data_IF_441348052077
#
_entry.id   IF_441348052077
#
_cell.length_a   1.000
_cell.length_b   1.000
_cell.length_c   1.000
_cell.angle_alpha   90.00
_cell.angle_beta   90.00
_cell.angle_gamma   90.00
#
_symmetry.space_group_name_H-M   'P 1'
#
loop_
_entity.id
_entity.type
_entity.pdbx_description
1 polymer ?
#
# COMPACT_ATOMS: atom_id res chain seq x y z
N UNK A 1 5.41 -8.07 -3.61
CA UNK A 1 4.64 -9.47 -4.57
C UNK A 1 3.67 -10.10 -3.69
N UNK A 2 2.71 -10.78 -4.65
CA UNK A 2 1.40 -11.42 -3.49
C UNK A 2 1.64 -12.85 -3.93
N UNK A 3 1.66 -13.82 -3.21
CA UNK A 3 2.19 -15.16 -3.53
C UNK A 3 1.18 -16.06 -2.78
N UNK A 4 0.64 -17.39 -2.97
CA UNK A 4 0.45 -18.21 -2.36
C UNK A 4 -1.10 -18.85 -3.09
N UNK A 5 -1.95 -19.57 -3.01
CA UNK A 5 -3.34 -20.16 -3.14
C UNK A 5 -4.39 -19.37 -2.93
N UNK A 6 -5.44 -19.45 -3.95
CA UNK A 6 -6.46 -19.21 -3.62
C UNK A 6 -7.20 -20.51 -4.19
N UNK A 7 -7.98 -20.46 -2.89
CA UNK A 7 -9.10 -22.18 -3.10
C UNK A 7 -10.58 -21.33 -3.42
N UNK A 8 -11.23 -22.14 -4.32
CA UNK A 8 -12.30 -21.90 -4.81
C UNK A 8 -13.66 -22.36 -3.85
N UNK A 9 -13.13 -23.28 -3.00
CA UNK A 9 -13.96 -24.27 -1.74
C UNK A 9 -13.77 -23.34 -0.71
N UNK A 10 -13.19 -22.27 -0.47
CA UNK A 10 -12.82 -21.57 0.94
C UNK A 10 -13.90 -20.29 1.18
N UNK A 11 -15.01 -20.56 2.23
CA UNK A 11 -15.85 -20.16 2.60
C UNK A 11 -15.78 -18.45 2.40
N UNK A 12 -14.37 -18.17 2.91
CA UNK A 12 -14.00 -17.19 2.76
C UNK A 12 -14.23 -15.79 1.80
N UNK A 13 -13.77 -16.40 0.54
CA UNK A 13 -13.40 -15.95 -1.03
C UNK A 13 -15.46 -15.88 -1.44
N UNK A 14 -16.25 -16.50 -0.70
CA UNK A 14 -17.55 -16.31 -0.95
C UNK A 14 -18.80 -15.79 -0.34
N UNK A 15 -18.31 -15.34 0.39
CA UNK A 15 -19.15 -14.72 1.77
C UNK A 15 -18.95 -13.19 1.38
N UNK A 16 -19.42 -11.96 1.24
CA UNK A 16 -20.18 -10.77 0.96
C UNK A 16 -18.63 -9.55 1.46
N UNK A 17 -17.57 -10.25 2.68
CA UNK A 17 -16.33 -9.26 3.00
C UNK A 17 -14.99 -10.63 2.33
N UNK A 18 -15.35 -11.28 2.06
CA UNK A 18 -14.35 -12.01 1.22
C UNK A 18 -13.36 -12.07 1.97
N UNK A 19 -12.27 -13.18 0.96
CA UNK A 19 -10.98 -13.26 1.68
C UNK A 19 -10.22 -11.59 1.89
N UNK A 20 -9.78 -11.48 2.92
CA UNK A 20 -8.63 -10.33 3.60
C UNK A 20 -7.63 -10.57 3.55
N UNK A 21 -6.65 -9.82 2.23
CA UNK A 21 -5.47 -10.36 2.34
C UNK A 21 -4.66 -8.78 2.78
N UNK A 22 -3.61 -8.86 3.74
CA UNK A 22 -2.84 -7.43 4.23
C UNK A 22 -1.66 -7.29 3.30
N UNK A 23 -1.53 -5.86 3.18
CA UNK A 23 -0.01 -5.75 2.71
C UNK A 23 0.02 -4.29 3.90
N UNK A 24 1.40 -4.60 4.37
CA UNK A 24 2.33 -3.77 4.96
C UNK A 24 3.32 -2.82 4.13
N UNK A 25 3.11 -1.84 4.34
CA UNK A 25 4.12 -0.99 3.95
C UNK A 25 4.43 0.50 4.33
N UNK A 26 5.59 1.07 4.67
CA UNK A 26 6.01 2.28 5.20
C UNK A 26 6.06 3.62 3.95
N UNK A 27 5.59 4.86 4.63
CA UNK A 27 5.67 6.04 3.65
C UNK A 27 7.38 6.45 4.01
N UNK A 28 7.20 7.59 2.97
CA UNK A 28 8.82 8.26 3.34
C UNK A 28 9.43 8.61 4.38
N UNK A 29 8.69 8.75 5.23
CA UNK A 29 9.24 8.95 6.99
C UNK A 29 9.20 7.53 7.53
N UNK A 30 8.97 6.64 7.03
CA UNK A 30 9.29 5.33 7.79
C UNK A 30 7.84 4.71 8.78
N UNK A 31 7.04 5.60 8.80
CA UNK A 31 5.67 5.40 9.39
C UNK A 31 4.94 4.53 8.87
N UNK A 32 4.46 3.48 9.52
CA UNK A 32 3.92 2.04 9.31
C UNK A 32 2.56 1.95 8.43
N UNK A 33 1.79 1.34 7.82
CA UNK A 33 0.74 1.37 7.29
C UNK A 33 0.23 0.09 6.84
N UNK A 34 -1.07 -0.47 6.75
CA UNK A 34 -1.41 -1.65 6.56
C UNK A 34 -2.39 -1.74 5.03
N UNK A 35 -2.30 -1.77 3.75
CA UNK A 35 -3.71 -1.99 3.10
C UNK A 35 -4.12 -3.12 3.11
N UNK A 36 -5.72 -3.07 3.23
CA UNK A 36 -6.36 -4.42 3.48
C UNK A 36 -6.93 -4.58 1.96
N UNK A 37 -6.84 -5.75 1.13
CA UNK A 37 -7.40 -6.00 0.20
C UNK A 37 -8.89 -7.03 0.40
N UNK A 38 -10.06 -7.16 -0.10
CA UNK A 38 -10.57 -8.27 0.00
C UNK A 38 -10.62 -9.05 -1.59
N UNK A 39 -10.82 -10.22 -1.67
CA UNK A 39 -10.96 -11.02 -2.90
C UNK A 39 -12.14 -11.86 -2.76
N UNK A 40 -13.19 -11.39 -3.76
CA UNK A 40 -13.88 -12.21 -3.59
C UNK A 40 -14.48 -13.55 -5.24
N UNK A 41 -15.01 -14.36 -5.01
CA UNK A 41 -15.15 -15.00 -6.28
C UNK A 41 -16.68 -14.54 -6.95
N UNK A 42 -16.36 -14.60 -8.12
CA UNK A 42 -16.88 -14.23 -9.10
C UNK A 42 -18.16 -15.18 -9.23
N UNK A 43 -18.73 -16.29 -8.66
CA UNK A 43 -19.09 -17.17 -8.82
C UNK A 43 -18.33 -18.20 -10.05
N UNK A 44 -17.92 -17.82 -10.94
CA UNK A 44 -17.70 -18.49 -11.95
C UNK A 44 -15.63 -18.67 -12.06
N UNK A 45 -15.57 -20.12 -12.17
CA UNK A 45 -14.22 -20.97 -12.13
C UNK A 45 -13.14 -20.10 -12.50
N UNK A 46 -12.22 -20.15 -11.97
CA UNK A 46 -10.98 -18.76 -12.20
C UNK A 46 -11.15 -17.55 -11.93
N UNK A 47 -11.97 -17.14 -11.61
CA UNK A 47 -12.74 -15.54 -12.15
C UNK A 47 -12.93 -15.28 -10.29
N UNK A 48 -11.92 -13.94 -10.09
CA UNK A 48 -12.11 -13.29 -8.87
C UNK A 48 -12.29 -12.06 -8.78
N UNK A 49 -12.29 -11.24 -7.73
CA UNK A 49 -12.39 -9.85 -7.47
C UNK A 49 -11.29 -9.24 -6.77
N UNK A 50 -10.57 -8.06 -6.68
CA UNK A 50 -10.04 -7.38 -5.86
C UNK A 50 -10.07 -6.71 -5.61
N UNK A 51 -10.69 -5.89 -4.75
CA UNK A 51 -10.81 -4.68 -3.64
C UNK A 51 -9.93 -4.05 -2.69
N UNK A 52 -9.50 -2.67 -2.62
CA UNK A 52 -9.20 -2.20 -1.39
C UNK A 52 -10.08 -1.53 -0.65
N UNK A 53 -10.39 -2.20 0.81
CA UNK A 53 -11.52 -1.91 1.69
C UNK A 53 -11.06 -0.90 2.77
N UNK A 54 -9.46 -1.31 2.84
CA UNK A 54 -9.40 0.40 3.94
C UNK A 54 -7.45 0.39 3.77
N UNK A 55 -6.99 1.35 4.52
CA UNK A 55 -5.46 1.44 4.72
C UNK A 55 -5.61 1.65 6.19
N UNK A 56 -5.01 1.45 7.05
CA UNK A 56 -4.83 1.36 8.32
C UNK A 56 -3.54 1.95 8.34
N UNK A 57 -3.58 3.47 9.95
CA UNK A 57 -2.15 3.66 10.43
C UNK A 57 -1.74 2.75 11.42
N UNK A 58 -0.88 3.24 12.01
CA UNK A 58 -0.28 2.44 12.72
C UNK A 58 -0.73 2.32 14.39
N UNK A 59 -1.62 3.27 14.36
CA UNK A 59 -2.90 3.10 15.35
C UNK A 59 -4.42 2.40 15.03
N UNK A 60 -4.51 2.24 14.00
CA UNK A 60 -5.57 0.94 13.39
C UNK A 60 -6.66 1.98 12.87
N UNK A 61 -6.12 3.33 12.60
CA UNK A 61 -7.20 4.35 11.86
C UNK A 61 -7.44 3.65 10.33
N UNK A 62 -8.48 3.69 10.07
CA UNK A 62 -8.84 3.48 8.56
C UNK A 62 -8.66 5.39 7.79
N UNK A 63 -7.43 5.60 7.33
CA UNK A 63 -7.53 6.52 6.69
C UNK A 63 -7.98 6.90 5.43
N UNK A 64 -8.29 5.56 4.93
CA UNK A 64 -9.37 6.17 3.71
C UNK A 64 -11.04 6.08 3.65
N UNK A 65 -11.55 5.82 4.69
CA UNK A 65 -13.03 5.79 5.70
C UNK A 65 -14.00 6.88 4.53
N UNK A 66 -13.49 7.62 4.60
CA UNK A 66 -14.29 9.14 4.46
C UNK A 66 -14.38 9.18 2.84
N UNK A 67 -13.64 8.18 2.14
CA UNK A 67 -13.44 8.45 0.74
C UNK A 67 -15.02 7.90 -0.32
N UNK A 68 -14.98 8.16 -1.11
CA UNK A 68 -16.13 7.67 -2.05
C UNK A 68 -15.41 6.33 -2.66
N UNK A 69 -16.52 5.56 -3.62
CA UNK A 69 -15.97 4.71 -4.27
C UNK A 69 -15.03 4.81 -5.59
N UNK A 70 -15.19 5.96 -6.27
CA UNK A 70 -14.08 6.34 -6.92
C UNK A 70 -13.34 7.15 -6.51
N UNK A 71 -13.16 8.09 -5.64
CA UNK A 71 -11.88 8.19 -4.92
C UNK A 71 -10.92 6.88 -4.61
N UNK A 72 -11.73 6.07 -4.06
CA UNK A 72 -11.18 4.80 -3.26
C UNK A 72 -10.12 3.88 -4.46
N UNK A 73 -10.97 4.04 -6.05
CA UNK A 73 -10.19 3.42 -7.29
C UNK A 73 -9.37 4.17 -7.60
N UNK A 74 -9.45 5.48 -7.46
CA UNK A 74 -7.86 6.20 -7.71
C UNK A 74 -6.44 5.85 -7.30
N UNK A 75 -7.08 5.43 -5.81
CA UNK A 75 -6.19 4.55 -5.29
C UNK A 75 -5.38 3.31 -5.56
N UNK A 76 -6.88 2.24 -5.87
CA UNK A 76 -6.25 1.14 -6.24
C UNK A 76 -8.02 0.51 -6.82
N UNK A 77 -8.44 0.30 -7.89
CA UNK A 77 -9.53 -0.33 -8.72
C UNK A 77 -9.71 0.52 -10.09
N UNK A 78 -10.64 -0.45 -10.56
CA UNK A 78 -11.13 0.52 -12.07
C UNK A 78 -12.92 0.68 -11.45
N UNK A 79 -13.23 1.82 -11.69
CA UNK A 79 -14.48 2.30 -11.46
C UNK A 79 -15.29 2.40 -12.51
N UNK A 80 -16.33 1.71 -12.38
CA UNK A 80 -17.55 1.78 -13.53
C UNK A 80 -18.61 2.18 -12.32
N UNK A 81 -19.58 2.76 -13.01
CA UNK A 81 -20.44 3.46 -12.36
C UNK A 81 -21.93 2.52 -12.25
N UNK A 82 -22.00 1.91 -13.47
CA UNK A 82 -23.16 0.59 -13.84
C UNK A 82 -22.43 -0.48 -14.11
N UNK A 83 -21.68 -0.92 -13.70
CA UNK A 83 -21.73 -2.36 -14.22
C UNK A 83 -22.39 -3.52 -13.39
N UNK A 84 -22.22 -4.60 -13.82
CA UNK A 84 -23.01 -5.68 -13.60
C UNK A 84 -22.31 -6.48 -12.35
N UNK A 85 -22.91 -6.05 -11.43
CA UNK A 85 -22.43 -6.75 -9.46
C UNK A 85 -22.85 -8.65 -10.70
N UNK A 86 -23.81 -8.90 -10.35
CA UNK A 86 -23.90 -10.46 -11.02
C UNK A 86 -25.51 -10.25 -11.23
N UNK A 87 -25.65 -11.59 -11.96
CA UNK A 87 -26.92 -11.84 -12.68
C UNK A 87 -27.54 -13.56 -11.74
N UNK A 88 -28.64 -13.46 -11.74
CA UNK A 88 -29.16 -14.56 -9.98
C UNK A 88 -30.55 -15.03 -11.26
N UNK A 89 -30.27 -16.45 -11.00
CA UNK A 89 -31.48 -17.05 -11.54
C UNK A 89 -32.46 -17.47 -10.40
N UNK A 90 -33.67 -18.05 -10.72
CA UNK A 90 -34.39 -18.13 -9.59
C UNK A 90 -34.13 -19.35 -8.28
N UNK A 91 -34.49 -19.56 -7.57
CA UNK A 91 -34.18 -20.21 -6.17
C UNK A 91 -35.06 -21.39 -7.12
N UNK A 92 -34.86 -22.66 -6.56
CA UNK A 92 -35.63 -24.32 -6.62
C UNK A 92 -36.82 -23.88 -6.27
N UNK A 93 -37.58 -23.23 -5.69
CA UNK A 93 -38.75 -22.91 -4.85
C UNK A 93 -39.82 -22.04 -5.86
N UNK A 94 -39.09 -21.17 -6.86
CA UNK A 94 -39.82 -20.64 -8.07
C UNK A 94 -39.60 -20.69 -9.29
N UNK A 95 -41.05 -20.51 -10.15
CA UNK A 95 -40.59 -20.99 -11.51
C UNK A 95 -41.48 -19.06 -11.87
N UNK A 96 -40.69 -19.07 -13.04
CA UNK A 96 -41.23 -17.69 -14.23
C UNK A 96 -41.82 -18.26 -15.15
N UNK A 97 -43.20 -17.93 -15.19
CA UNK A 97 -44.38 -17.86 -15.94
C UNK A 97 -45.25 -16.60 -16.08
N UNK A 98 -46.08 -16.29 -17.35
CA UNK A 98 -46.44 -15.67 -17.81
C UNK A 98 -45.95 -14.05 -16.86
N UNK A 99 -44.90 -13.82 -16.63
CA UNK A 99 -44.48 -12.36 -16.26
C UNK A 99 -44.76 -12.03 -15.19
N UNK A 100 -44.61 -13.35 -14.17
CA UNK A 100 -44.90 -13.47 -12.55
C UNK A 100 -44.11 -14.66 -12.31
N UNK A 101 -43.51 -14.28 -11.05
CA UNK A 101 -42.68 -15.69 -9.33
C UNK A 101 -43.71 -16.16 -10.00
N UNK A 102 -44.06 -17.68 -9.65
CA UNK A 102 -45.20 -18.86 -8.80
C UNK A 102 -43.82 -19.31 -8.34
N UNK A 103 -44.70 -19.42 -6.37
CA UNK A 103 -44.52 -20.41 -5.85
C UNK A 103 -44.35 -21.52 -6.08
N UNK A 104 -43.85 -23.16 -6.16
CA UNK A 104 -44.08 -24.45 -6.49
C UNK A 104 -44.99 -24.94 -5.75
N UNK A 105 -44.51 -24.34 -3.92
CA UNK A 105 -45.21 -24.66 -2.84
C UNK A 105 -46.97 -24.77 -3.58
N UNK A 106 -47.42 -23.68 -3.29
CA UNK A 106 -48.91 -24.01 -3.32
C UNK A 106 -49.25 -22.87 -4.82
N UNK A 107 -48.78 -22.80 -5.57
CA UNK A 107 -48.53 -21.93 -6.73
C UNK A 107 -49.54 -20.45 -7.05
N UNK A 108 -48.73 -19.77 -5.84
CA UNK A 108 -49.28 -18.38 -5.50
C UNK A 108 -48.17 -17.84 -6.31
N UNK A 109 -48.74 -16.51 -7.04
CA UNK A 109 -48.10 -15.95 -8.17
C UNK A 109 -47.97 -14.49 -7.34
N UNK A 110 -46.91 -13.90 -7.44
CA UNK A 110 -45.90 -12.62 -7.18
C UNK A 110 -45.76 -12.04 -8.47
N UNK A 111 -45.55 -10.57 -7.97
CA UNK A 111 -45.41 -9.90 -8.83
C UNK A 111 -44.45 -8.41 -8.02
N UNK A 112 -43.21 -8.11 -8.92
CA UNK A 112 -42.39 -7.17 -8.17
C UNK A 112 -42.62 -6.02 -7.79
N UNK A 113 -42.65 -5.28 -6.53
CA UNK A 113 -43.32 -4.11 -5.92
C UNK A 113 -43.03 -2.99 -6.70
N UNK A 114 -43.43 -2.21 -7.39
CA UNK A 114 -43.05 -0.50 -8.30
C UNK A 114 -42.57 -0.26 -7.28
N UNK A 115 -42.57 0.68 -5.90
CA UNK A 115 -41.89 1.18 -4.93
C UNK A 115 -40.52 0.76 -4.60
N UNK A 116 -40.87 -0.78 -3.80
CA UNK A 116 -39.41 -1.63 -3.09
C UNK A 116 -39.58 -2.45 -4.00
N UNK A 117 -38.47 -2.54 -5.28
CA UNK A 117 -37.89 -3.53 -6.25
C UNK A 117 -36.74 -4.94 -4.98
N UNK A 118 -37.04 -5.00 -4.16
CA UNK A 118 -36.77 -5.67 -3.24
C UNK A 118 -37.62 -6.72 -2.64
N UNK A 119 -38.84 -6.41 -2.98
CA UNK A 119 -40.17 -6.90 -2.28
C UNK A 119 -41.14 -7.68 -3.61
N UNK A 120 -41.89 -8.45 -3.54
CA UNK A 120 -42.54 -9.27 -4.50
C UNK A 120 -44.17 -9.95 -3.67
N UNK A 121 -44.97 -9.04 -4.20
CA UNK A 121 -46.33 -9.33 -4.02
C UNK A 121 -47.20 -10.14 -4.72
N UNK A 122 -47.93 -10.81 -3.47
CA UNK A 122 -49.42 -11.27 -4.35
C UNK A 122 -50.30 -10.70 -4.12
N UNK A 123 -51.72 -11.11 -4.42
CA UNK A 123 -52.97 -10.22 -5.14
C UNK A 123 -53.96 -10.84 -3.52
N UNK A 124 -53.49 -11.19 -2.77
CA UNK A 124 -53.70 -11.37 -1.21
C UNK A 124 -53.17 -10.77 -0.21
N UNK A 125 -52.22 -10.09 -0.76
CA UNK A 125 -51.36 -8.87 -0.01
C UNK A 125 -50.21 -9.64 0.91
N UNK A 126 -49.41 -10.87 0.78
CA UNK A 126 -48.63 -11.53 1.07
C UNK A 126 -47.47 -11.28 0.36
N UNK A 127 -46.27 -10.71 1.38
CA UNK A 127 -45.21 -10.60 0.42
C UNK A 127 -44.19 -11.53 0.42
N UNK A 128 -43.11 -11.21 -0.27
CA UNK A 128 -41.79 -12.10 -0.33
C UNK A 128 -40.21 -11.51 -0.71
N UNK A 129 -39.68 -11.54 0.18
CA UNK A 129 -38.03 -11.14 -0.28
C UNK A 129 -37.38 -11.43 -1.48
N UNK A 130 -36.79 -10.69 -2.40
CA UNK A 130 -35.73 -11.24 -3.14
C UNK A 130 -34.92 -12.43 -3.03
N UNK A 131 -34.14 -12.12 -1.65
CA UNK A 131 -33.30 -13.42 -1.45
C UNK A 131 -34.17 -14.30 -1.29
N UNK A 132 -35.33 -14.35 -1.57
CA UNK A 132 -36.30 -15.56 -1.42
C UNK A 132 -36.41 -16.43 -3.08
N UNK A 133 -36.58 -15.37 -3.78
CA UNK A 133 -36.70 -15.86 -5.07
C UNK A 133 -35.73 -15.90 -6.26
N UNK A 134 -34.70 -15.05 -5.22
CA UNK A 134 -33.01 -15.53 -6.17
C UNK A 134 -32.15 -16.35 -5.53
N UNK A 135 -31.86 -17.13 -5.82
CA UNK A 135 -30.34 -17.96 -5.26
C UNK A 135 -28.87 -16.91 -5.75
N UNK A 136 -29.00 -16.75 -4.53
CA UNK A 136 -27.53 -16.05 -4.12
C UNK A 136 -27.30 -14.31 -4.28
N UNK A 137 -28.75 -13.84 -4.06
CA UNK A 137 -29.10 -12.67 -3.68
C UNK A 137 -29.28 -12.45 -1.95
N UNK A 138 -27.95 -12.07 -1.74
CA UNK A 138 -28.07 -12.14 0.00
C UNK A 138 -28.71 -10.76 0.26
N UNK A 139 -28.69 -10.66 1.50
CA UNK A 139 -29.39 -9.80 2.36
C UNK A 139 -28.97 -8.61 2.47
N UNK A 140 -27.28 -8.63 2.54
CA UNK A 140 -26.62 -7.27 1.89
C UNK A 140 -26.80 -6.63 0.75
N UNK A 141 -27.04 -7.38 -0.22
CA UNK A 141 -27.36 -6.79 -1.60
C UNK A 141 -28.36 -6.38 -1.68
N UNK A 142 -29.62 -6.69 -0.98
CA UNK A 142 -31.20 -6.37 -0.57
C UNK A 142 -31.16 -5.22 -0.47
N UNK A 143 -30.32 -5.27 0.81
CA UNK A 143 -30.25 -3.67 1.45
C UNK A 143 -29.88 -2.68 0.51
N UNK A 144 -28.43 -2.63 0.05
CA UNK A 144 -28.14 -2.05 -0.70
C UNK A 144 -28.67 -1.82 -1.96
N UNK A 145 -29.68 -2.56 -2.53
CA UNK A 145 -30.79 -2.14 -3.53
C UNK A 145 -31.80 -1.05 -3.20
N UNK A 146 -32.04 -1.14 -2.00
CA UNK A 146 -32.99 -0.45 -1.11
C UNK A 146 -32.64 0.94 -0.76
N UNK A 147 -30.84 0.88 -0.24
CA UNK A 147 -30.66 2.17 0.02
C UNK A 147 -30.08 3.09 -1.36
N UNK A 148 -30.72 4.33 -1.90
CA UNK A 148 -30.50 5.08 -2.76
C UNK A 148 -29.01 5.45 -2.96
N UNK A 149 -28.79 5.88 -1.82
CA UNK A 149 -27.30 5.76 -1.39
C UNK A 149 -26.46 4.99 -1.94
N UNK A 150 -26.33 3.91 -1.97
CA UNK A 150 -25.44 2.97 -2.87
C UNK A 150 -25.26 3.03 -4.25
N UNK A 151 -25.99 3.46 -4.88
CA UNK A 151 -26.72 3.39 -6.24
C UNK A 151 -26.62 1.88 -6.56
N UNK A 152 -26.84 1.24 -6.06
CA UNK A 152 -27.16 -0.50 -6.35
C UNK A 152 -28.65 -0.71 -6.90
N UNK A 153 -28.25 -0.67 -7.96
CA UNK A 153 -30.15 -1.29 -8.69
C UNK A 153 -30.53 -2.68 -9.15
N UNK A 154 -31.72 -3.08 -9.12
CA UNK A 154 -31.91 -4.50 -9.97
C UNK A 154 -32.71 -4.25 -10.95
N UNK A 155 -32.36 -5.09 -12.21
CA UNK A 155 -33.32 -5.28 -13.20
C UNK A 155 -33.49 -6.29 -13.24
N UNK A 156 -34.98 -6.85 -14.01
CA UNK A 156 -35.58 -8.65 -14.26
C UNK A 156 -35.75 -8.29 -15.73
N UNK A 157 -35.23 -9.64 -16.21
CA UNK A 157 -35.68 -9.91 -17.72
C UNK A 157 -36.61 -10.40 -17.44
N UNK A 158 -37.58 -9.85 -18.17
CA UNK A 158 -39.03 -9.99 -18.23
C UNK A 158 -39.24 -11.42 -19.14
N UNK A 159 -38.39 -11.94 -19.80
CA UNK A 159 -38.40 -12.79 -20.41
C UNK A 159 -38.15 -14.38 -19.78
N UNK A 160 -36.95 -14.13 -19.37
CA UNK A 160 -36.35 -15.34 -18.17
C UNK A 160 -36.70 -15.22 -16.75
N UNK A 161 -37.24 -14.24 -15.93
CA UNK A 161 -37.67 -13.58 -15.02
C UNK A 161 -36.05 -13.57 -13.99
N UNK A 162 -34.75 -13.63 -14.71
CA UNK A 162 -33.53 -13.24 -14.03
C UNK A 162 -33.15 -12.22 -12.66
N UNK A 163 -32.70 -11.60 -12.17
CA UNK A 163 -32.43 -10.61 -11.27
C UNK A 163 -31.38 -10.17 -11.97
N UNK A 164 -31.14 -8.94 -12.72
CA UNK A 164 -29.16 -8.49 -12.87
C UNK A 164 -28.97 -7.33 -11.83
N UNK A 165 -28.39 -7.54 -10.89
CA UNK A 165 -27.98 -6.66 -10.07
C UNK A 165 -26.65 -5.95 -10.55
N UNK A 166 -27.23 -4.63 -10.19
CA UNK A 166 -25.85 -3.29 -10.82
C UNK A 166 -25.40 -2.52 -10.12
N UNK A 167 -24.37 -1.84 -9.84
CA UNK A 167 -24.20 -1.03 -8.93
C UNK A 167 -22.36 -0.55 -9.71
N UNK A 168 -21.94 0.70 -8.62
CA UNK A 168 -20.62 1.09 -8.41
C UNK A 168 -19.81 -0.38 -8.71
N UNK A 169 -18.72 -0.84 -8.98
CA UNK A 169 -17.65 -1.49 -9.16
C UNK A 169 -16.55 -0.57 -9.50
N UNK A 170 -15.82 -1.23 -8.47
CA UNK A 170 -14.15 -0.58 -7.50
C UNK A 170 -13.47 -1.72 -7.73
N UNK A 171 -13.44 -2.83 -8.22
CA UNK A 171 -12.40 -4.12 -8.14
C UNK A 171 -11.39 -4.07 -8.94
N UNK A 172 -10.62 -4.85 -9.31
CA UNK A 172 -10.42 -5.28 -10.69
C UNK A 172 -10.52 -6.91 -10.57
N UNK A 173 -10.97 -7.39 -11.68
CA UNK A 173 -10.75 -8.31 -12.05
C UNK A 173 -9.54 -9.05 -12.02
N UNK A 174 -9.56 -10.75 -11.14
CA UNK A 174 -8.01 -11.07 -11.15
C UNK A 174 -8.85 -12.90 -11.81
N UNK A 175 -8.06 -13.08 -12.69
CA UNK A 175 -8.34 -14.53 -13.48
C UNK A 175 -6.88 -15.45 -13.48
N UNK A 176 -7.63 -16.10 -13.30
CA UNK A 176 -6.82 -17.57 -13.42
C UNK A 176 -7.31 -18.42 -14.87
N UNK A 177 -5.86 -19.13 -15.27
CA UNK A 177 -5.78 -20.32 -16.21
C UNK A 177 -6.78 -21.39 -15.59
N UNK A 178 -7.76 -21.83 -15.65
CA UNK A 178 -8.86 -23.12 -15.21
C UNK A 178 -8.26 -24.67 -15.81
N UNK A 179 -7.48 -24.34 -16.57
CA UNK A 179 -6.67 -25.95 -16.78
C UNK A 179 -5.49 -26.10 -15.85
N UNK A 180 -4.53 -25.00 -15.73
CA UNK A 180 -3.35 -24.93 -15.15
C UNK A 180 -3.46 -24.15 -13.49
N UNK A 181 -4.12 -23.64 -13.46
CA UNK A 181 -4.57 -23.00 -11.78
C UNK A 181 -3.59 -21.80 -11.83
N UNK A 182 -3.07 -21.33 -12.82
CA UNK A 182 -1.96 -20.18 -13.14
C UNK A 182 -2.48 -18.72 -13.45
N UNK A 183 -2.13 -17.78 -12.71
CA UNK A 183 -2.49 -16.41 -12.67
C UNK A 183 -2.14 -16.32 -14.35
N UNK A 184 -3.60 -15.47 -14.81
CA UNK A 184 -3.79 -15.19 -16.30
C UNK A 184 -3.66 -13.37 -16.40
N UNK A 185 -4.32 -12.70 -15.59
CA UNK A 185 -4.54 -11.25 -15.53
C UNK A 185 -4.71 -10.80 -14.13
N UNK A 186 -4.95 -9.53 -14.08
CA UNK A 186 -5.34 -8.77 -13.10
C UNK A 186 -5.84 -7.45 -13.80
N UNK A 187 -7.31 -6.86 -13.79
CA UNK A 187 -7.38 -5.81 -14.43
C UNK A 187 -7.33 -5.43 -15.83
N UNK A 188 -7.27 -6.47 -16.58
CA UNK A 188 -6.63 -6.44 -18.01
C UNK A 188 -5.38 -7.77 -17.92
N UNK A 189 -4.13 -7.48 -19.26
CA UNK A 189 -3.44 -8.00 -19.57
C UNK A 189 -2.10 -7.65 -18.44
N UNK A 190 -2.37 -7.26 -17.59
CA UNK A 190 -0.70 -7.01 -16.24
C UNK A 190 -0.64 -8.02 -15.38
N UNK A 191 0.57 -8.45 -14.96
CA UNK A 191 0.94 -9.17 -13.47
C UNK A 191 0.54 -7.98 -13.09
N UNK A 192 0.64 -7.19 -12.73
CA UNK A 192 0.43 -6.20 -11.51
C UNK A 192 -0.14 -4.82 -11.85
N UNK A 193 -0.88 -4.39 -10.41
CA UNK A 193 -1.37 -3.22 -10.73
C UNK A 193 -0.67 -2.61 -9.36
N UNK A 194 -1.01 -1.03 -9.96
CA UNK A 194 0.00 0.39 -8.71
C UNK A 194 -1.35 0.51 -7.26
N UNK A 195 -0.81 0.32 -6.62
CA UNK A 195 -1.17 0.69 -5.56
C UNK A 195 -0.89 2.59 -5.32
N UNK A 196 -1.83 3.29 -5.40
CA UNK A 196 -1.20 4.98 -6.37
C UNK A 196 -1.57 5.75 -5.02
N UNK A 197 -0.76 5.48 -3.88
CA UNK A 197 -0.62 6.10 -2.16
C UNK A 197 -0.28 7.31 -2.62
N UNK A 198 0.11 7.84 -3.51
CA UNK A 198 0.67 9.66 -3.81
C UNK A 198 -0.52 10.64 -4.21
N UNK A 199 -2.01 9.82 -4.20
CA UNK A 199 -3.41 10.68 -4.26
C UNK A 199 -3.30 10.87 -3.12
N UNK A 200 -3.16 10.65 -2.09
CA UNK A 200 -3.46 10.63 -0.67
C UNK A 200 -2.60 11.90 -0.15
N UNK A 201 -1.25 11.64 -0.60
CA UNK A 201 -0.13 12.83 -0.25
C UNK A 201 -0.90 14.42 -1.34
N UNK A 202 -1.69 14.37 -2.47
CA UNK A 202 -1.46 15.62 -3.30
C UNK A 202 -3.21 15.87 -2.76
N UNK A 203 -3.99 15.81 -2.08
CA UNK A 203 -5.32 16.61 -2.34
C UNK A 203 -6.34 15.91 -1.42
N UNK A 204 -6.49 14.64 -1.87
CA UNK A 204 -7.80 13.64 -1.03
C UNK A 204 -8.13 13.64 0.54
N UNK A 205 -6.89 13.97 1.25
CA UNK A 205 -6.70 13.60 2.74
C UNK A 205 -6.18 14.80 3.19
N UNK A 206 -5.41 16.18 2.45
CA UNK A 206 -4.73 17.34 2.58
C UNK A 206 -3.65 16.80 3.85
N UNK A 207 -3.49 15.40 3.97
CA UNK A 207 -2.13 14.82 4.97
C UNK A 207 -0.86 15.47 4.11
N UNK A 208 0.08 15.71 5.14
CA UNK A 208 1.57 15.80 4.74
C UNK A 208 2.43 14.24 4.79
N UNK A 209 1.19 14.05 3.73
CA UNK A 209 2.04 12.37 4.23
C UNK A 209 2.65 11.77 2.51
N UNK A 210 3.76 11.30 2.94
CA UNK A 210 4.68 11.59 1.78
C UNK A 210 4.77 9.78 1.21
N UNK A 211 4.01 9.53 0.62
CA UNK A 211 3.52 8.40 0.06
C UNK A 211 3.82 8.15 -1.15
N UNK A 212 4.68 7.06 -1.80
CA UNK A 212 4.99 6.38 -2.78
C UNK A 212 4.02 5.50 -3.52
N UNK A 213 4.06 5.35 -4.45
CA UNK A 213 3.55 4.63 -5.57
C UNK A 213 3.97 3.13 -5.15
N UNK A 214 3.02 1.83 -5.21
CA UNK A 214 4.03 0.79 -5.00
C UNK A 214 2.91 -0.01 -5.73
N UNK A 215 3.80 -0.92 -6.63
CA UNK A 215 3.50 -1.76 -7.38
C UNK A 215 3.06 -3.10 -6.89
N UNK A 216 1.88 -3.75 -6.78
CA UNK A 216 1.55 -5.10 -6.53
C UNK A 216 1.49 -6.00 -7.57
N UNK A 217 2.22 -6.98 -7.59
CA UNK A 217 2.50 -8.40 -8.43
C UNK A 217 1.43 -9.61 -8.16
N UNK A 218 0.74 -9.91 -8.70
CA UNK A 218 -0.23 -11.71 -8.11
C UNK A 218 0.45 -12.20 -9.11
N UNK A 219 1.60 -12.45 -10.38
CA UNK A 219 1.99 -12.85 -10.80
C UNK A 219 2.83 -14.38 -10.29
N UNK A 220 2.36 -14.42 -8.80
CA UNK A 220 3.07 -15.78 -8.25
C UNK A 220 1.39 -16.05 -7.23
N UNK A 221 0.41 -15.51 -7.89
CA UNK A 221 -1.14 -16.46 -7.31
C UNK A 221 -0.96 -17.69 -8.24
N UNK A 222 -1.60 -18.37 -7.61
CA UNK A 222 -2.09 -19.77 -8.03
C UNK A 222 -3.74 -20.07 -7.64
N UNK A 223 -4.32 -20.49 -8.40
CA UNK A 223 -5.92 -21.24 -8.32
C UNK A 223 -5.88 -22.33 -8.16
N UNK A 224 -5.98 -23.49 -7.29
CA UNK A 224 -6.43 -24.33 -7.30
C UNK A 224 -6.97 -25.63 -5.71
N UNK A 225 -8.23 -26.19 -5.87
CA UNK A 225 -8.04 -26.91 -4.10
C UNK A 225 -6.95 -27.14 -3.13
N UNK A 226 -7.36 -26.63 -1.95
CA UNK A 226 -5.96 -26.66 -1.02
C UNK A 226 -7.02 -26.78 0.85
N UNK A 227 -8.02 -27.83 -0.29
CA UNK A 227 -8.77 -27.96 1.39
C UNK A 227 -9.89 -26.87 1.72
N UNK A 228 -10.37 -26.05 0.72
CA UNK A 228 -11.28 -25.10 1.31
C UNK A 228 -10.32 -23.92 2.29
N UNK A 229 -9.17 -24.02 1.87
CA UNK A 229 -8.40 -22.90 2.50
C UNK A 229 -7.15 -22.12 1.76
N UNK A 230 -7.99 -20.88 1.60
CA UNK A 230 -6.83 -19.96 0.82
C UNK A 230 -5.15 -19.35 1.81
N UNK A 231 -4.23 -19.40 0.69
CA UNK A 231 -3.49 -19.03 1.48
C UNK A 231 -2.01 -17.96 0.85
N UNK A 232 -3.42 -17.19 0.24
CA UNK A 232 -2.96 -15.79 -0.27
C UNK A 232 -2.66 -14.72 0.63
N UNK A 233 -1.57 -14.03 0.56
CA UNK A 233 -0.25 -13.25 1.36
C UNK A 233 0.41 -12.39 0.75
N UNK A 234 1.15 -11.21 0.82
CA UNK A 234 2.09 -10.13 0.77
C UNK A 234 3.00 -10.57 1.16
N UNK A 235 4.17 -10.52 0.50
CA UNK A 235 5.60 -10.59 0.52
C UNK A 235 6.45 -9.37 0.81
N UNK A 236 7.29 -8.76 1.66
CA UNK A 236 7.88 -7.90 1.75
C UNK A 236 9.01 -7.78 0.55
N UNK A 237 8.81 -7.89 -0.44
CA UNK A 237 9.05 -7.20 -1.78
C UNK A 237 11.01 -8.16 -1.55
N UNK A 238 11.32 -7.47 -2.32
CA UNK A 238 12.76 -8.58 -2.64
C UNK A 238 14.15 -8.62 -1.98
N UNK A 239 14.29 -9.61 -1.74
CA UNK A 239 15.59 -9.86 -0.64
C UNK A 239 17.02 -9.54 -1.12
N UNK A 240 16.67 -8.30 -1.53
CA UNK A 240 18.19 -7.69 -2.05
C UNK A 240 18.20 -6.46 -1.62
N UNK A 241 17.67 -6.62 -0.04
CA UNK A 241 17.64 -4.97 0.29
C UNK A 241 17.07 -3.85 -0.31
N UNK A 242 16.97 -3.64 -1.87
CA UNK A 242 17.01 -2.57 -2.74
C UNK A 242 15.76 -1.86 -3.09
N UNK A 243 14.92 -2.86 -3.52
CA UNK A 243 13.70 -2.93 -4.08
C UNK A 243 12.39 -3.28 -3.44
N UNK A 244 11.88 -2.71 -3.04
CA UNK A 244 10.32 -3.16 -2.79
C UNK A 244 10.33 -3.16 -1.53
N UNK A 245 11.40 -2.75 -0.66
CA UNK A 245 11.78 -2.78 0.89
C UNK A 245 10.83 -1.44 1.19
N UNK A 246 9.70 -1.00 2.26
CA UNK A 246 10.01 -0.15 3.06
C UNK A 246 10.77 -0.05 4.19
N UNK A 247 11.51 1.18 4.66
CA UNK A 247 11.91 1.05 6.29
C UNK A 247 11.02 1.28 7.36
N UNK A 248 10.80 1.19 8.46
CA UNK A 248 10.42 1.72 9.30
C UNK A 248 11.24 2.81 10.33
N UNK A 249 10.81 3.94 10.17
CA UNK A 249 11.41 4.88 10.98
C UNK A 249 12.26 4.54 12.10
N UNK A 250 13.35 5.23 12.31
CA UNK A 250 14.53 4.03 13.81
C UNK A 250 15.01 5.34 14.52
N UNK A 251 15.15 4.95 15.47
CA UNK A 251 15.69 5.71 16.41
C UNK A 251 17.43 5.64 15.95
N UNK A 252 18.07 6.77 16.25
CA UNK A 252 19.65 6.98 16.37
C UNK A 252 20.31 6.56 17.05
N UNK A 253 21.27 5.09 17.05
CA UNK A 253 21.87 4.33 17.48
C UNK A 253 23.22 5.05 18.00
N UNK A 254 23.87 6.17 16.93
CA UNK A 254 24.89 5.97 16.86
C UNK A 254 25.60 7.45 15.79
N UNK A 255 26.29 7.99 15.92
CA UNK A 255 27.30 9.14 15.14
C UNK A 255 28.85 8.33 15.01
N UNK A 256 28.78 8.29 14.00
CA UNK A 256 30.24 8.07 13.66
C UNK A 256 31.30 9.14 11.94
N UNK A 257 32.42 9.35 12.20
CA UNK A 257 33.07 10.31 10.97
C UNK A 257 33.70 9.55 10.34
N UNK A 258 33.83 9.69 9.25
CA UNK A 258 34.99 8.99 8.29
C UNK A 258 36.08 9.76 7.76
N UNK A 259 36.74 9.57 7.51
CA UNK A 259 38.32 10.15 7.33
C UNK A 259 38.19 11.19 6.52
N UNK A 260 37.43 11.08 5.82
CA UNK A 260 36.80 12.74 4.88
C UNK A 260 36.30 13.92 5.74
N UNK A 261 35.80 13.41 6.51
CA UNK A 261 35.04 14.79 7.63
C UNK A 261 33.71 14.45 7.37
N UNK A 262 33.28 13.13 7.04
CA UNK A 262 31.79 13.07 6.56
C UNK A 262 31.16 12.77 8.18
N UNK A 263 29.66 13.01 8.65
CA UNK A 263 29.19 12.81 10.00
C UNK A 263 28.07 12.06 9.39
N UNK A 264 28.06 10.66 9.60
CA UNK A 264 26.61 9.76 9.13
C UNK A 264 26.05 9.87 10.76
N UNK A 265 25.08 9.60 10.83
CA UNK A 265 23.81 8.88 12.03
C UNK A 265 23.39 7.34 11.42
N UNK A 266 23.88 6.34 12.14
CA UNK A 266 23.60 5.17 12.12
C UNK A 266 21.96 5.08 12.94
N UNK A 267 21.24 4.46 12.71
CA UNK A 267 19.90 3.87 12.81
C UNK A 267 19.38 2.42 13.53
N UNK A 268 18.68 2.09 14.24
CA UNK A 268 17.81 0.82 14.70
C UNK A 268 17.67 -0.31 13.51
N UNK A 269 17.04 0.75 12.28
CA UNK A 269 16.12 0.26 11.08
C UNK A 269 17.75 -0.27 10.33
N UNK A 270 19.15 -0.24 10.32
CA UNK A 270 19.62 -0.50 9.82
C UNK A 270 20.22 0.66 8.65
N UNK A 271 19.33 1.89 8.83
CA UNK A 271 19.80 3.10 7.98
C UNK A 271 21.53 3.64 8.39
N UNK A 272 21.77 4.84 7.88
CA UNK A 272 23.26 5.26 7.73
C UNK A 272 22.61 6.56 7.04
N UNK A 273 23.01 7.80 7.62
CA UNK A 273 22.32 8.88 6.44
C UNK A 273 23.64 9.87 7.33
N UNK A 274 23.95 10.69 5.97
CA UNK A 274 25.12 11.72 5.85
C UNK A 274 24.13 13.00 6.64
N UNK A 275 24.68 13.39 8.20
CA UNK A 275 24.29 14.23 8.86
C UNK A 275 24.98 16.06 8.56
N UNK A 276 26.31 15.97 8.08
CA UNK A 276 26.87 16.85 7.75
C UNK A 276 28.41 16.44 7.39
N UNK A 277 28.89 17.44 7.07
CA UNK A 277 30.16 17.23 6.79
C UNK A 277 31.36 18.62 7.42
N UNK A 278 32.51 18.15 8.10
CA UNK A 278 33.67 18.90 8.15
C UNK A 278 34.45 19.56 7.45
N UNK A 279 34.49 20.86 7.33
CA UNK A 279 34.94 21.60 6.07
C UNK A 279 36.21 22.12 6.64
N UNK A 280 37.27 22.37 5.98
CA UNK A 280 38.28 23.12 6.22
C UNK A 280 38.51 24.14 5.56
N UNK A 281 39.40 25.34 6.09
CA UNK A 281 39.65 26.23 5.50
C UNK A 281 40.99 25.71 5.08
N UNK A 282 41.58 26.24 3.57
CA UNK A 282 42.65 26.16 3.05
C UNK A 282 43.54 27.31 2.62
N UNK A 283 44.79 27.57 3.24
CA UNK A 283 45.64 29.01 3.02
C UNK A 283 46.83 28.62 2.06
N UNK A 284 47.10 29.54 1.36
CA UNK A 284 48.38 29.87 0.20
C UNK A 284 49.37 29.19 0.74
N UNK A 285 49.34 29.94 2.41
CA UNK A 285 50.92 29.95 2.90
C UNK A 285 49.90 29.65 4.37
N UNK A 286 50.02 28.50 5.07
CA UNK A 286 49.36 27.88 6.21
C UNK A 286 50.41 28.43 7.65
N UNK A 287 52.02 28.70 6.68
CA UNK A 287 53.09 28.91 7.88
C UNK A 287 52.85 30.61 7.94
N UNK A 288 52.32 31.39 7.52
CA UNK A 288 52.07 33.04 7.23
C UNK A 288 50.94 33.15 8.22
N UNK A 289 50.23 32.21 8.94
CA UNK A 289 48.83 32.42 9.96
C UNK A 289 50.01 32.95 11.36
N UNK A 290 49.22 34.15 11.79
CA UNK A 290 49.56 34.58 13.39
C UNK A 290 48.54 33.62 14.00
N UNK A 291 49.89 33.18 15.40
CA UNK A 291 48.67 32.40 16.46
C UNK A 291 48.46 33.69 17.43
N UNK A 292 46.92 33.12 17.42
CA UNK A 292 46.02 34.15 18.66
C UNK A 292 45.67 33.36 20.28
N UNK A 293 46.25 32.57 20.10
CA UNK A 293 45.92 31.61 21.65
C UNK A 293 44.76 30.40 21.19
N UNK A 294 45.12 30.21 22.14
CA UNK A 294 43.57 28.68 22.52
C UNK A 294 43.62 27.89 20.74
N UNK A 295 44.48 27.69 20.43
CA UNK A 295 44.81 27.01 19.10
C UNK A 295 43.76 27.71 17.72
N UNK A 296 43.68 28.99 18.29
CA UNK A 296 43.18 30.05 16.82
C UNK A 296 43.86 30.49 16.23
N UNK A 297 44.63 30.71 15.22
CA UNK A 297 45.03 31.94 13.88
C UNK A 297 44.18 32.53 13.64
N UNK A 298 44.88 33.76 13.16
CA UNK A 298 44.36 35.07 12.17
C UNK A 298 45.09 35.04 11.07
N UNK A 299 44.39 35.57 9.64
CA UNK A 299 45.00 35.53 8.90
C UNK A 299 46.22 36.95 9.24
N UNK A 300 46.94 36.98 8.14
CA UNK A 300 47.69 37.58 7.62
C UNK A 300 47.89 38.34 6.06
N UNK A 301 48.95 38.75 5.62
CA UNK A 301 49.79 39.41 4.53
C UNK A 301 50.13 38.56 3.94
N UNK A 302 50.84 37.39 4.80
CA UNK A 302 51.45 36.26 4.07
C UNK A 302 50.90 34.78 4.06
N UNK A 303 49.75 34.68 4.82
CA UNK A 303 48.88 33.89 4.51
C UNK A 303 47.97 33.71 3.52
N UNK A 304 48.04 34.56 2.78
CA UNK A 304 46.35 34.63 1.73
C UNK A 304 45.28 34.62 2.57
N UNK A 305 44.41 35.41 1.65
CA UNK A 305 43.00 35.77 2.36
C UNK A 305 42.45 34.18 2.31
N UNK A 306 41.80 34.11 3.43
CA UNK A 306 40.21 33.01 3.08
C UNK A 306 38.88 33.69 2.00
N UNK A 307 39.13 33.13 1.54
CA UNK A 307 37.63 32.86 0.46
C UNK A 307 36.20 32.63 1.09
N UNK A 308 36.51 32.43 2.39
CA UNK A 308 34.94 32.16 2.82
C UNK A 308 34.57 30.56 2.82
N UNK A 309 35.20 29.91 1.83
CA UNK A 309 34.50 28.88 1.14
C UNK A 309 35.26 27.40 2.06
N UNK A 310 34.89 26.45 2.77
CA UNK A 310 35.41 25.22 2.75
C UNK A 310 35.56 24.12 2.33
N UNK A 311 36.76 23.50 1.72
CA UNK A 311 36.65 22.25 1.32
C UNK A 311 36.38 21.75 2.04
N UNK A 312 35.80 20.05 1.45
CA UNK A 312 36.14 18.95 1.65
C UNK A 312 37.56 18.73 2.04
N UNK A 313 37.89 17.56 3.41
CA UNK A 313 38.99 17.47 3.74
C UNK A 313 40.17 16.97 3.27
N UNK A 314 39.71 15.84 2.49
CA UNK A 314 40.09 15.00 1.61
C UNK A 314 41.02 15.59 0.22
N UNK A 315 40.22 16.85 -0.08
CA UNK A 315 40.34 17.50 -1.43
C UNK A 315 42.01 18.13 -1.97
N UNK A 316 42.41 17.96 -0.60
CA UNK A 316 44.20 17.83 -1.30
C UNK A 316 44.92 16.63 -0.71
N UNK A 317 44.58 15.68 -0.39
CA UNK A 317 45.12 14.89 -0.08
C UNK A 317 45.24 14.58 1.46
N UNK A 318 44.46 15.75 2.77
CA UNK A 318 44.56 15.14 3.67
C UNK A 318 43.78 14.15 4.25
N UNK A 319 43.56 13.81 5.76
CA UNK A 319 42.90 12.65 5.67
C UNK A 319 42.36 12.97 7.51
N UNK A 320 40.96 12.86 8.11
CA UNK A 320 40.30 12.82 9.00
C UNK A 320 40.76 11.67 10.74
N UNK A 321 41.57 11.62 11.10
CA UNK A 321 41.54 10.17 12.21
C UNK A 321 40.32 10.41 13.47
N UNK A 322 39.58 9.81 13.60
CA UNK A 322 38.54 10.08 14.90
C UNK A 322 38.69 8.94 16.53
N UNK A 323 38.95 9.25 17.19
CA UNK A 323 39.13 8.72 18.61
C UNK A 323 39.87 8.13 18.62
N UNK A 324 41.23 8.83 18.37
CA UNK A 324 42.66 9.04 18.64
C UNK A 324 42.96 10.81 19.63
N UNK A 325 43.83 10.49 20.08
CA UNK A 325 44.63 12.03 20.49
C UNK A 325 45.74 12.78 19.40
N UNK A 326 46.14 13.42 19.04
CA UNK A 326 47.32 13.64 18.44
C UNK A 326 48.52 13.92 19.65
N UNK A 327 49.25 13.36 19.04
CA UNK A 327 50.74 13.09 20.06
C UNK A 327 51.04 14.49 19.80
N UNK A 328 52.04 15.05 20.69
CA UNK A 328 52.98 16.02 20.71
C UNK A 328 53.92 15.78 19.49
N UNK A 329 54.15 16.94 18.77
CA UNK A 329 55.73 17.29 17.68
C UNK A 329 56.47 17.61 18.31
N UNK A 330 56.52 17.53 19.62
CA UNK A 330 57.97 18.22 20.75
C UNK A 330 59.29 17.19 20.27
N UNK A 331 60.02 18.08 19.78
CA UNK A 331 61.47 16.63 19.95
C UNK A 331 62.21 16.82 21.20
N UNK A 332 61.86 15.67 21.98
CA UNK A 332 61.85 15.93 23.26
C UNK A 332 63.89 16.05 23.98
N UNK A 333 64.27 15.52 22.62
CA UNK A 333 65.99 15.41 22.57
C UNK A 333 66.43 17.19 22.49
N UNK A 334 65.62 18.38 21.90
CA UNK A 334 65.93 19.30 21.16
C UNK A 334 65.25 20.24 22.71
N UNK A 335 64.27 19.68 23.28
CA UNK A 335 63.65 20.78 24.76
C UNK A 335 65.06 19.90 25.48
N UNK A 336 65.36 18.55 25.91
CA UNK A 336 66.39 18.36 26.60
C UNK A 336 67.60 18.99 26.84
N UNK A 337 67.83 19.27 25.64
CA UNK A 337 69.04 20.12 25.16
C UNK A 337 68.96 21.33 25.55
N UNK A 338 67.69 22.43 25.36
CA UNK A 338 67.37 23.61 25.80
C UNK A 338 67.64 23.76 27.16
N UNK A 339 66.61 23.09 27.74
CA UNK A 339 66.68 23.05 29.14
C UNK A 339 68.48 22.77 29.52
N UNK A 340 69.38 21.80 29.86
CA UNK A 340 70.86 21.43 29.77
C UNK A 340 71.82 22.63 29.93
N UNK A 341 71.50 23.46 28.57
CA UNK A 341 72.36 24.48 28.09
C UNK A 341 71.68 26.00 28.23
N UNK A 342 70.75 25.95 29.42
CA UNK A 342 69.98 27.16 29.58
C UNK A 342 70.54 27.05 31.14
#
# INVERSE_FOLDING_TARGET
TISGVLDENDTDVKNDAGRVMNLNFYDNLGYQYTAKFAIKSTGTDGKYTVELTSVLDSNNQNIIKNLTKQEISKIFGDYQADATLGKYGLSKDYEFKNNKYVRKADNKEFTVDTTDKTLFKANDGSQVSITEIFSGITTTMANDIKNPASKTKVEFDTATGQATVKGEKTSYDLVFDTSTGKFASIGGDTPSKMLNMSVLSSGLLNRNGNFQNITVDFSQCLNYENGGKSTIGADAGATDGKTGKGRKLGAMTGIFIDTSGRIYGTYDNGNTELLGQIAVAQFSNASGLEKVGESCYRTTLNSGEFDGIGVEISADGSSMTTGELEMSNVDLSSEFTSMITT
#
